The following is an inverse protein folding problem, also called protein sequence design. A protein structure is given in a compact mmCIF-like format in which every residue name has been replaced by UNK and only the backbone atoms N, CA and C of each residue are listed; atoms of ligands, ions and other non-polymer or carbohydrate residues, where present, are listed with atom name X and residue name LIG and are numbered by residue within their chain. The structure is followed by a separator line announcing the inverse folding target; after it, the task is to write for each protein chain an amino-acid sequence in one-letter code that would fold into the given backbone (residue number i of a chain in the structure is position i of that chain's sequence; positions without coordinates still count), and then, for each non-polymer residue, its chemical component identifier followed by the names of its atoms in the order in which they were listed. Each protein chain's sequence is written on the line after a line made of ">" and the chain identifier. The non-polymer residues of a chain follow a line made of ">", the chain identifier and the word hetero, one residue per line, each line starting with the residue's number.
data_IF_121570480238
#
_entry.id   IF_121570480238
#
_cell.length_a   1.000
_cell.length_b   1.000
_cell.length_c   1.000
_cell.angle_alpha   90.00
_cell.angle_beta   90.00
_cell.angle_gamma   90.00
#
_symmetry.space_group_name_H-M   'P 1'
#
loop_
_entity.id
_entity.type
_entity.pdbx_description
1 polymer ?
#
# COMPACT_ATOMS: atom_id res chain seq x y z
N UNK A 1 33.44 4.52 4.00
CA UNK A 1 32.35 5.86 4.31
C UNK A 1 31.07 5.46 3.59
N UNK A 2 30.59 3.76 3.48
CA UNK A 2 29.76 3.50 3.11
C UNK A 2 28.59 2.93 4.20
N UNK A 3 29.35 2.22 5.33
CA UNK A 3 28.85 1.87 6.28
C UNK A 3 27.92 2.73 7.37
N UNK A 4 27.65 3.98 7.00
CA UNK A 4 26.72 4.94 7.10
C UNK A 4 25.40 5.43 6.73
N UNK A 5 25.95 5.32 5.32
CA UNK A 5 24.46 5.38 4.40
C UNK A 5 23.91 3.82 4.43
N UNK A 6 24.35 2.81 4.32
CA UNK A 6 23.69 1.34 4.03
C UNK A 6 22.99 1.16 5.78
N UNK A 7 23.41 1.75 6.81
CA UNK A 7 22.74 1.61 8.35
C UNK A 7 21.37 2.26 7.69
N UNK A 8 21.33 4.07 7.26
CA UNK A 8 20.37 4.72 6.88
C UNK A 8 19.44 4.08 5.68
N UNK A 9 19.63 3.56 4.70
CA UNK A 9 19.51 2.60 3.99
C UNK A 9 18.63 1.43 4.64
N UNK A 10 19.13 0.79 5.29
CA UNK A 10 18.62 -0.60 6.53
C UNK A 10 17.60 0.30 7.58
N UNK A 11 17.35 1.52 8.09
CA UNK A 11 16.41 1.80 8.31
C UNK A 11 15.44 2.24 7.96
N UNK A 12 15.83 2.67 6.71
CA UNK A 12 14.37 2.72 5.91
C UNK A 12 13.34 1.85 5.04
N UNK A 13 14.28 0.97 4.97
CA UNK A 13 13.52 -0.42 4.52
C UNK A 13 13.13 -0.63 6.17
N UNK A 14 13.10 -1.37 7.71
CA UNK A 14 12.25 -1.45 8.53
C UNK A 14 11.23 -0.01 8.66
N UNK A 15 11.63 1.19 8.68
CA UNK A 15 10.86 1.97 8.49
C UNK A 15 9.33 1.95 7.84
N UNK A 16 9.83 1.28 6.22
CA UNK A 16 8.41 1.18 5.23
C UNK A 16 7.88 -0.32 5.73
N UNK A 17 8.51 -1.02 5.90
CA UNK A 17 8.03 -2.59 6.65
C UNK A 17 6.77 -1.92 7.45
N UNK A 18 7.23 -1.18 8.23
CA UNK A 18 6.19 -0.66 10.07
C UNK A 18 5.16 -0.05 9.69
N UNK A 19 4.98 0.30 7.97
CA UNK A 19 3.86 1.14 8.16
C UNK A 19 2.73 0.33 7.97
N UNK A 20 2.59 -0.93 7.34
CA UNK A 20 1.25 -2.19 7.57
C UNK A 20 1.00 -2.27 9.18
N UNK A 21 1.70 -2.48 10.08
CA UNK A 21 1.45 -2.37 11.77
C UNK A 21 1.29 -0.89 11.97
N UNK A 22 1.28 -0.33 11.26
CA UNK A 22 1.06 1.70 11.79
C UNK A 22 -0.41 1.34 10.85
N UNK A 23 -0.94 0.82 10.14
CA UNK A 23 -1.77 0.83 9.62
C UNK A 23 -3.15 0.19 10.99
N UNK A 24 -2.68 -1.34 10.84
CA UNK A 24 -3.35 -2.12 11.98
C UNK A 24 -3.53 -1.71 12.91
N UNK A 25 -2.40 -1.02 13.46
CA UNK A 25 -2.35 -0.52 15.30
C UNK A 25 -3.40 0.44 15.50
N UNK A 26 -3.54 0.95 16.85
CA UNK A 26 -4.38 1.90 17.40
C UNK A 26 -3.25 3.12 17.74
N UNK A 27 -2.09 2.80 17.37
CA UNK A 27 -1.76 4.03 17.59
C UNK A 27 -1.47 5.15 16.70
N UNK A 28 -2.04 6.85 17.45
CA UNK A 28 -2.16 7.58 17.31
C UNK A 28 -0.65 8.47 16.98
N UNK A 29 -0.20 9.45 16.26
CA UNK A 29 1.15 10.10 15.80
C UNK A 29 1.46 10.68 17.35
N UNK A 30 0.49 10.82 18.59
CA UNK A 30 1.42 11.46 19.85
C UNK A 30 1.84 10.10 20.25
N UNK A 31 1.34 8.93 19.82
CA UNK A 31 2.29 8.02 20.60
C UNK A 31 3.64 7.81 20.59
N UNK A 32 4.38 7.58 21.78
CA UNK A 32 5.86 7.50 21.18
C UNK A 32 6.46 6.80 20.18
N UNK A 33 6.01 5.56 20.51
CA UNK A 33 6.84 4.65 18.88
C UNK A 33 6.68 5.28 17.88
N UNK A 34 5.44 5.92 17.62
CA UNK A 34 4.87 6.29 15.91
C UNK A 34 5.86 7.51 15.95
N UNK A 35 6.06 8.51 16.98
CA UNK A 35 6.93 10.08 16.44
C UNK A 35 8.35 9.20 17.02
N UNK A 36 8.96 8.00 17.16
CA UNK A 36 10.16 7.88 16.87
C UNK A 36 10.08 6.92 15.70
N UNK A 37 9.47 6.57 15.32
CA UNK A 37 9.50 5.57 13.92
C UNK A 37 9.33 7.59 13.06
N UNK A 38 8.24 8.21 12.78
CA UNK A 38 8.63 9.52 11.97
C UNK A 38 10.03 10.12 12.36
N UNK A 39 10.25 10.24 13.13
CA UNK A 39 11.63 11.46 13.56
C UNK A 39 12.80 10.25 12.70
N UNK A 40 12.64 8.68 12.91
CA UNK A 40 14.11 8.13 12.47
C UNK A 40 13.83 7.86 10.72
N UNK A 41 12.46 7.98 10.33
CA UNK A 41 12.52 8.23 8.91
C UNK A 41 13.31 8.83 8.21
N UNK A 42 12.51 10.20 8.45
CA UNK A 42 13.16 11.52 8.41
C UNK A 42 14.23 11.62 8.77
N UNK A 43 15.29 11.40 9.29
CA UNK A 43 16.37 11.63 9.47
C UNK A 43 16.97 10.71 9.01
N UNK A 44 16.57 9.75 8.21
CA UNK A 44 17.44 8.35 7.92
C UNK A 44 16.89 9.18 5.75
N UNK A 45 15.94 9.77 5.95
CA UNK A 45 16.08 10.24 4.41
C UNK A 45 16.82 11.38 3.89
N UNK A 46 16.94 12.12 5.20
CA UNK A 46 18.33 13.12 5.33
C UNK A 46 19.81 12.68 5.06
N UNK A 47 19.86 11.83 5.86
CA UNK A 47 21.22 10.84 5.62
C UNK A 47 21.47 10.91 4.01
N UNK A 48 20.51 9.62 3.88
CA UNK A 48 20.73 8.73 2.17
C UNK A 48 20.76 9.90 1.19
N UNK A 49 20.15 11.02 1.06
CA UNK A 49 19.46 12.20 -0.24
C UNK A 49 20.01 13.51 0.01
N UNK A 50 20.47 14.42 1.75
CA UNK A 50 20.69 15.45 1.75
C UNK A 50 19.22 15.63 2.38
N UNK A 51 19.34 16.59 3.34
CA UNK A 51 17.83 17.79 3.86
C UNK A 51 17.06 18.04 2.92
N UNK A 52 17.97 19.06 1.79
CA UNK A 52 17.50 19.21 0.49
C UNK A 52 17.03 18.64 -0.32
N UNK A 53 17.03 17.61 -0.22
CA UNK A 53 15.94 16.57 -1.43
C UNK A 53 14.68 16.64 -1.15
N UNK A 54 13.92 16.09 -2.45
CA UNK A 54 12.81 16.25 -2.50
C UNK A 54 11.82 14.66 -1.22
N UNK A 55 12.12 14.27 -1.12
CA UNK A 55 11.96 12.96 -0.27
C UNK A 55 11.77 13.54 1.31
N UNK A 56 12.78 13.94 1.88
CA UNK A 56 12.92 14.19 3.49
C UNK A 56 11.92 15.87 3.50
N UNK A 57 12.00 16.20 2.45
CA UNK A 57 10.98 17.58 2.79
C UNK A 57 9.25 17.10 1.81
N UNK A 58 9.04 15.53 1.70
CA UNK A 58 7.82 15.54 1.21
C UNK A 58 7.43 14.79 2.50
N UNK A 59 8.16 14.26 3.39
CA UNK A 59 7.73 14.07 4.06
C UNK A 59 7.92 14.47 5.80
N UNK A 60 8.84 15.34 5.47
CA UNK A 60 8.60 16.37 7.19
C UNK A 60 7.34 17.09 7.20
N UNK A 61 6.04 17.16 5.35
CA UNK A 61 5.11 17.88 5.65
C UNK A 61 4.08 16.99 5.69
N UNK A 62 4.44 15.59 6.06
CA UNK A 62 3.05 15.20 6.11
C UNK A 62 3.08 14.90 7.97
N UNK A 63 1.34 15.05 8.18
CA UNK A 63 1.13 15.97 9.53
C UNK A 63 0.61 15.09 10.34
N UNK A 64 -0.40 13.68 9.57
CA UNK A 64 -0.69 12.07 10.48
C UNK A 64 -1.69 12.71 11.03
N UNK A 65 -2.36 13.89 11.57
CA UNK A 65 -3.36 13.99 12.52
C UNK A 65 -3.69 15.30 11.67
N UNK A 66 -5.27 16.20 12.27
CA UNK A 66 -5.28 17.42 12.22
C UNK A 66 -4.63 18.16 12.87
N UNK A 67 -4.26 19.40 12.44
CA UNK A 67 -3.37 20.51 13.62
C UNK A 67 -4.97 21.48 14.22
N UNK A 68 -4.83 21.15 15.53
CA UNK A 68 -6.34 21.46 16.14
C UNK A 68 -5.55 22.26 17.65
N UNK A 69 -6.11 23.65 17.73
CA UNK A 69 -5.20 24.60 18.93
C UNK A 69 -6.46 23.85 20.18
N UNK A 70 -5.77 23.24 21.05
CA UNK A 70 -6.64 22.59 21.93
C UNK A 70 -6.57 23.72 23.23
N UNK A 71 -7.47 24.18 23.46
CA UNK A 71 -7.88 24.86 25.02
C UNK A 71 -8.44 24.31 26.40
N UNK A 72 -7.87 22.94 27.09
CA UNK A 72 -8.28 22.23 28.31
C UNK A 72 -7.57 21.12 27.62
N UNK A 73 -8.92 20.22 28.16
CA UNK A 73 -8.07 18.73 27.45
C UNK A 73 -7.43 18.56 26.21
N UNK A 74 -6.76 17.63 26.04
CA UNK A 74 -5.70 17.73 25.20
C UNK A 74 -6.70 16.82 23.76
N UNK A 75 -6.92 17.06 22.54
CA UNK A 75 -6.89 16.94 21.30
C UNK A 75 -8.07 15.52 20.96
N UNK A 76 -8.90 15.85 21.35
CA UNK A 76 -9.78 14.63 21.07
C UNK A 76 -9.05 13.58 19.81
N UNK A 77 -9.35 12.66 19.39
CA UNK A 77 -9.03 11.82 18.67
C UNK A 77 -10.37 11.45 17.83
N UNK A 78 -10.21 11.76 16.50
CA UNK A 78 -11.79 11.88 15.61
C UNK A 78 -11.35 10.69 14.98
N UNK A 79 -12.80 10.40 14.21
CA UNK A 79 -12.64 9.63 12.52
C UNK A 79 -12.05 10.19 11.69
N UNK A 80 -12.15 11.61 11.29
CA UNK A 80 -11.15 12.78 10.93
C UNK A 80 -9.36 12.68 10.64
N UNK A 81 -9.19 12.43 11.90
CA UNK A 81 -7.55 11.95 12.50
C UNK A 81 -6.89 10.83 11.86
N UNK A 82 -8.43 10.08 12.10
CA UNK A 82 -7.95 8.74 11.14
C UNK A 82 -7.99 8.67 9.96
N UNK A 83 -8.51 9.06 9.73
CA UNK A 83 -8.37 9.26 8.22
C UNK A 83 -7.15 10.00 7.44
N UNK A 84 -7.06 11.09 8.02
CA UNK A 84 -5.40 11.82 7.72
C UNK A 84 -4.93 10.87 7.99
N UNK A 85 -4.85 9.80 8.78
CA UNK A 85 -3.21 9.27 9.28
C UNK A 85 -3.25 7.79 8.10
N UNK A 86 -4.25 7.49 7.93
CA UNK A 86 -4.05 6.70 6.66
C UNK A 86 -3.76 7.51 4.96
N UNK A 87 -4.45 8.24 5.37
CA UNK A 87 -3.90 9.13 3.56
C UNK A 87 -2.19 9.15 3.80
N UNK A 88 -1.71 9.83 5.05
CA UNK A 88 -0.64 10.21 5.03
C UNK A 88 -0.06 9.10 5.72
N UNK A 89 -0.08 7.99 5.93
CA UNK A 89 0.82 6.73 5.66
C UNK A 89 0.79 6.51 4.63
N UNK A 90 -0.35 6.25 3.37
CA UNK A 90 -0.20 5.78 2.08
C UNK A 90 0.68 6.18 1.50
N UNK A 91 1.15 7.85 1.61
CA UNK A 91 1.77 8.93 1.07
C UNK A 91 3.32 9.08 1.62
N UNK A 92 3.84 8.25 3.19
CA UNK A 92 4.57 8.02 3.48
C UNK A 92 5.20 6.68 2.32
N UNK A 93 4.51 5.66 2.07
CA UNK A 93 4.87 4.24 1.64
C UNK A 93 5.08 4.89 0.12
N UNK A 94 4.37 5.74 -0.17
CA UNK A 94 4.82 6.30 -1.67
C UNK A 94 6.28 6.75 -1.91
N UNK A 95 6.66 7.63 -0.82
CA UNK A 95 8.21 8.18 -0.69
C UNK A 95 9.17 7.67 -0.71
N UNK A 96 8.26 6.03 0.53
CA UNK A 96 9.94 5.45 0.85
C UNK A 96 9.94 4.20 -0.53
N UNK A 97 8.79 3.77 -0.54
CA UNK A 97 9.43 2.90 -1.87
C UNK A 97 10.25 3.58 -2.75
N UNK A 98 10.07 4.73 -3.59
CA UNK A 98 10.25 5.96 -4.58
C UNK A 98 11.95 5.59 -3.92
N UNK A 99 12.18 6.60 -2.67
CA UNK A 99 13.38 6.56 -2.52
C UNK A 99 14.03 5.29 -2.36
N UNK A 100 13.68 4.00 -1.81
CA UNK A 100 14.38 2.82 -1.76
C UNK A 100 14.77 2.16 -3.04
N UNK A 101 13.82 2.69 -4.07
CA UNK A 101 14.20 1.86 -5.34
C UNK A 101 15.23 2.86 -5.91
N UNK A 102 15.53 3.97 -5.80
CA UNK A 102 16.47 4.89 -6.31
C UNK A 102 17.75 4.92 -5.72
N UNK A 103 17.79 4.10 -4.49
CA UNK A 103 19.21 3.53 -4.30
C UNK A 103 19.38 2.47 -4.65
N UNK A 104 18.54 1.47 -5.54
CA UNK A 104 18.51 0.06 -5.91
C UNK A 104 18.34 -1.12 -5.55
N UNK A 105 17.28 -0.72 -4.67
CA UNK A 105 16.57 -1.60 -3.70
C UNK A 105 15.32 -2.95 -3.89
N UNK A 106 14.68 -2.17 -5.66
CA UNK A 106 13.81 -3.30 -6.16
C UNK A 106 14.04 -4.51 -6.57
N UNK A 107 14.72 -5.66 -5.77
CA UNK A 107 14.79 -7.24 -6.15
C UNK A 107 13.54 -7.66 -5.45
N UNK A 108 13.11 -7.16 -4.07
CA UNK A 108 12.19 -8.01 -3.01
C UNK A 108 10.78 -8.07 -3.19
N UNK A 109 10.33 -6.18 -3.74
CA UNK A 109 8.76 -5.86 -3.62
C UNK A 109 7.97 -6.55 -4.71
N UNK A 110 8.59 -6.16 -5.96
CA UNK A 110 7.97 -7.47 -7.16
C UNK A 110 7.58 -8.87 -6.76
N UNK A 111 8.41 -9.74 -6.16
CA UNK A 111 7.76 -10.78 -5.14
C UNK A 111 7.18 -11.04 -4.41
N UNK A 112 6.83 -9.21 -3.69
CA UNK A 112 5.74 -9.57 -2.89
C UNK A 112 4.28 -9.30 -3.81
N UNK A 113 4.35 -8.13 -4.74
CA UNK A 113 3.06 -8.49 -5.55
C UNK A 113 2.58 -9.77 -6.08
N UNK A 114 3.71 -10.58 -6.90
CA UNK A 114 3.36 -11.69 -7.43
C UNK A 114 2.74 -12.90 -6.05
N UNK A 115 3.25 -12.49 -5.14
CA UNK A 115 2.65 -13.41 -3.85
C UNK A 115 1.10 -12.87 -3.58
N UNK A 116 0.78 -12.02 -3.23
CA UNK A 116 -0.33 -11.31 -3.46
C UNK A 116 -1.41 -11.52 -4.39
N UNK A 117 -0.78 -11.66 -5.85
CA UNK A 117 -1.91 -12.08 -6.90
C UNK A 117 -2.22 -13.37 -6.58
N UNK A 118 -1.16 -13.89 -6.15
CA UNK A 118 -1.59 -15.83 -5.91
C UNK A 118 -1.77 -15.88 -4.59
N UNK A 119 -2.30 -14.81 -4.08
CA UNK A 119 -3.27 -15.07 -2.65
C UNK A 119 -4.74 -14.03 -2.23
N UNK A 120 -5.42 -13.96 -3.86
CA UNK A 120 -6.25 -13.91 -4.15
C UNK A 120 -7.38 -14.83 -3.97
N UNK A 121 -8.17 -14.87 -3.24
CA UNK A 121 -8.98 -15.72 -2.67
C UNK A 121 -10.02 -16.62 -3.88
N UNK A 122 -9.82 -17.53 -4.51
CA UNK A 122 -10.61 -18.21 -5.42
C UNK A 122 -12.23 -18.13 -5.33
N UNK A 123 -13.47 -17.38 -5.54
CA UNK A 123 -14.20 -17.59 -5.33
C UNK A 123 -15.25 -18.62 -6.11
N UNK A 124 -15.50 -19.31 -5.26
CA UNK A 124 -16.25 -20.81 -5.65
C UNK A 124 -17.20 -20.65 -5.86
N UNK A 125 -18.22 -20.40 -6.75
CA UNK A 125 -19.85 -20.09 -6.82
C UNK A 125 -20.31 -22.21 -7.11
N UNK A 126 -21.05 -22.32 -6.35
CA UNK A 126 -22.27 -23.66 -6.66
C UNK A 126 -22.69 -23.56 -7.46
N UNK A 127 -22.97 -24.04 -8.48
CA UNK A 127 -24.45 -23.65 -8.91
C UNK A 127 -24.99 -24.85 -8.90
N UNK A 128 -26.17 -24.94 -8.58
CA UNK A 128 -27.22 -26.38 -8.14
C UNK A 128 -28.15 -26.02 -9.39
N UNK A 129 -28.17 -27.17 -10.98
CA UNK A 129 -28.95 -27.31 -11.91
C UNK A 129 -30.37 -27.85 -11.22
N UNK A 130 -31.16 -27.77 -11.96
CA UNK A 130 -33.31 -28.08 -11.52
C UNK A 130 -32.54 -29.74 -11.43
N UNK A 131 -31.95 -30.22 -11.95
CA UNK A 131 -31.38 -31.81 -12.44
C UNK A 131 -30.56 -32.02 -11.19
N UNK A 132 -30.06 -31.13 -9.91
CA UNK A 132 -29.96 -31.40 -8.39
C UNK A 132 -28.14 -31.88 -9.01
N UNK A 133 -27.47 -31.55 -9.78
CA UNK A 133 -26.12 -31.65 -10.40
C UNK A 133 -25.17 -30.38 -9.90
N UNK A 134 -24.48 -30.30 -9.18
CA UNK A 134 -23.53 -29.49 -8.48
C UNK A 134 -22.64 -29.52 -9.50
N UNK A 135 -22.10 -28.17 -9.60
CA UNK A 135 -21.16 -27.55 -10.75
C UNK A 135 -20.34 -26.31 -9.78
N UNK A 136 -19.01 -26.72 -9.82
CA UNK A 136 -18.03 -25.92 -8.94
C UNK A 136 -17.29 -24.70 -10.02
N UNK A 137 -17.44 -23.59 -10.46
CA UNK A 137 -16.93 -22.56 -10.85
C UNK A 137 -16.19 -21.12 -10.43
N UNK A 138 -15.06 -21.37 -10.86
CA UNK A 138 -14.27 -20.42 -10.30
C UNK A 138 -14.38 -18.99 -11.43
N UNK A 139 -15.06 -18.00 -10.45
CA UNK A 139 -14.92 -16.40 -10.94
C UNK A 139 -14.02 -16.39 -12.14
N UNK A 140 -12.77 -16.61 -12.15
CA UNK A 140 -12.05 -16.36 -13.43
C UNK A 140 -12.34 -16.97 -14.61
N UNK A 141 -13.24 -18.36 -14.41
CA UNK A 141 -13.65 -18.76 -15.82
C UNK A 141 -15.10 -18.13 -16.14
N UNK A 142 -15.57 -17.54 -15.78
CA UNK A 142 -17.22 -16.97 -15.62
C UNK A 142 -16.55 -15.20 -16.74
N UNK A 143 -15.73 -14.75 -16.40
CA UNK A 143 -15.29 -13.73 -17.24
C UNK A 143 -14.37 -14.04 -18.69
N UNK A 144 -13.87 -15.34 -18.53
CA UNK A 144 -13.08 -16.18 -20.03
C UNK A 144 -14.10 -16.50 -20.81
N UNK A 145 -15.37 -16.27 -20.08
CA UNK A 145 -16.66 -16.90 -20.94
C UNK A 145 -17.77 -15.27 -21.65
N UNK A 146 -17.42 -14.72 -21.02
CA UNK A 146 -17.94 -13.63 -21.45
C UNK A 146 -17.17 -12.47 -22.46
N UNK A 147 -15.80 -12.48 -22.70
CA UNK A 147 -15.56 -12.02 -24.02
C UNK A 147 -15.08 -13.05 -24.97
N UNK A 148 -16.04 -13.75 -25.47
CA UNK A 148 -15.97 -14.69 -26.62
C UNK A 148 -16.71 -14.03 -28.03
N UNK A 149 -16.79 -13.97 -29.13
CA UNK A 149 -16.16 -13.08 -30.17
C UNK A 149 -17.48 -12.32 -30.64
N UNK A 150 -17.55 -10.82 -30.72
CA UNK A 150 -18.23 -10.49 -31.60
C UNK A 150 -17.54 -10.08 -32.62
N UNK A 151 -17.32 -11.06 -33.78
CA UNK A 151 -17.51 -10.53 -35.59
C UNK A 151 -17.80 -12.12 -36.47
N UNK A 152 -18.98 -11.15 -37.47
CA UNK A 152 -19.00 -11.72 -38.36
C UNK A 152 -19.20 -13.06 -39.09
N UNK A 153 -20.55 -13.67 -39.47
CA UNK A 153 -20.25 -14.36 -40.96
C UNK A 153 -21.81 -14.27 -41.42
N UNK A 154 -22.73 -13.43 -41.74
CA UNK A 154 -23.80 -13.51 -42.48
C UNK A 154 -23.23 -13.93 -44.05
N UNK A 155 -23.56 -15.43 -44.31
CA UNK A 155 -23.40 -15.85 -45.41
C UNK A 155 -24.42 -16.67 -45.51
N UNK A 156 -26.01 -16.10 -46.62
CA UNK A 156 -27.11 -17.47 -46.77
C UNK A 156 -26.57 -17.03 -48.76
N UNK A 157 -25.64 -17.79 -49.22
CA UNK A 157 -26.38 -18.06 -50.70
C UNK A 157 -27.94 -18.70 -50.29
N UNK A 158 -28.57 -18.54 -51.69
CA UNK A 158 -29.40 -19.04 -52.19
C UNK A 158 -30.03 -18.90 -53.33
N UNK A 159 -29.50 -19.80 -54.36
CA UNK A 159 -29.86 -20.31 -55.17
C UNK A 159 -32.11 -20.04 -55.38
#
# INVERSE_FOLDING_TARGET
>A
MNGQRDLHIGRLKSGLQRIAELRESRLTPHDADFRTWKERTYHSLGMVFGTEHDYPNRFSWLHFCLPRASIGRGPSWTSEDQRVLLRDLDTAEAILTDALEEVGFVEAMAAREVRAEAKAPSIVVNIQNVLSQTTSITLQQIHASADGPGDGAYSSERG
#
